data_IF_366521913180
#
_entry.id   IF_366521913180
#
_cell.length_a   1.000
_cell.length_b   1.000
_cell.length_c   1.000
_cell.angle_alpha   90.00
_cell.angle_beta   90.00
_cell.angle_gamma   90.00
#
_symmetry.space_group_name_H-M   'P 1'
#
loop_
_entity.id
_entity.type
_entity.pdbx_description
1 polymer ?
#
# COMPACT_ATOMS: atom_id res chain seq x y z
N UNK A 1 1.14 11.53 16.88
CA UNK A 1 1.36 10.47 16.44
C UNK A 1 1.49 10.60 15.39
N UNK A 2 1.41 11.37 14.12
CA UNK A 2 1.14 11.13 12.67
C UNK A 2 2.49 12.18 12.15
N UNK A 3 3.02 12.96 12.84
CA UNK A 3 3.90 13.69 12.39
C UNK A 3 5.05 13.69 12.80
N UNK A 4 5.31 12.54 14.33
CA UNK A 4 6.24 11.50 14.34
C UNK A 4 6.98 11.04 13.72
N UNK A 5 5.86 10.22 13.17
CA UNK A 5 5.71 9.02 12.16
C UNK A 5 6.91 9.28 10.51
N UNK A 6 6.07 10.91 10.25
CA UNK A 6 6.37 11.05 9.13
C UNK A 6 8.28 11.17 9.41
N UNK A 7 8.16 12.08 10.23
CA UNK A 7 9.76 12.32 10.74
C UNK A 7 10.80 11.30 10.42
N UNK A 8 10.07 10.47 12.34
CA UNK A 8 11.03 9.49 12.02
C UNK A 8 11.36 8.32 10.98
N UNK A 9 10.41 8.49 9.59
CA UNK A 9 11.03 7.17 9.08
C UNK A 9 11.18 7.88 7.20
N UNK A 10 12.04 9.10 7.85
CA UNK A 10 11.91 10.03 6.15
C UNK A 10 13.04 9.04 5.27
N UNK A 11 13.88 7.93 5.61
CA UNK A 11 14.60 7.08 4.95
C UNK A 11 14.63 6.11 4.54
N UNK A 12 13.02 5.36 4.75
CA UNK A 12 11.95 4.83 4.05
C UNK A 12 12.29 3.06 4.41
N UNK A 13 12.69 2.92 3.16
CA UNK A 13 13.26 1.14 2.92
C UNK A 13 14.49 1.05 3.81
N UNK A 14 15.24 2.25 3.81
CA UNK A 14 16.31 1.99 4.89
C UNK A 14 16.10 2.12 6.33
N UNK A 15 14.75 2.77 6.96
CA UNK A 15 14.38 2.32 8.41
C UNK A 15 13.49 1.10 8.68
N UNK A 16 14.04 0.55 9.78
CA UNK A 16 13.06 -0.05 10.23
C UNK A 16 11.63 0.05 11.08
N UNK A 17 11.86 1.10 11.60
CA UNK A 17 10.47 2.25 12.09
C UNK A 17 9.37 2.13 10.91
N UNK A 18 10.01 2.18 9.42
CA UNK A 18 8.63 2.51 8.30
C UNK A 18 8.46 1.38 8.25
N UNK A 19 8.85 -0.03 7.92
CA UNK A 19 8.19 -0.82 8.12
C UNK A 19 7.47 -1.13 9.32
N UNK A 20 7.62 -1.28 10.37
CA UNK A 20 6.84 -1.16 11.45
C UNK A 20 5.73 -0.27 11.33
N UNK A 21 5.83 0.93 10.84
CA UNK A 21 4.49 1.48 11.11
C UNK A 21 3.71 1.32 10.14
N UNK A 22 3.86 0.28 8.99
CA UNK A 22 3.53 -0.03 7.79
C UNK A 22 2.89 -1.74 7.84
N UNK A 23 2.91 -2.13 8.79
CA UNK A 23 2.59 -3.02 9.43
C UNK A 23 1.07 -3.07 9.71
N UNK A 24 0.30 -4.11 8.75
CA UNK A 24 -1.27 -3.79 9.02
C UNK A 24 -1.95 -2.89 8.62
N UNK A 25 -1.79 -1.88 6.88
CA UNK A 25 -1.77 -0.97 6.65
C UNK A 25 -1.77 -0.81 5.27
N UNK A 26 -2.64 -0.35 4.47
CA UNK A 26 -3.05 -0.77 2.76
C UNK A 26 -1.65 0.26 2.40
N UNK A 27 -1.11 0.27 2.43
CA UNK A 27 0.28 1.16 1.44
C UNK A 27 -0.19 1.23 0.28
N UNK A 28 0.30 2.69 -0.75
CA UNK A 28 0.00 3.52 -2.14
C UNK A 28 0.13 2.36 -2.91
N UNK A 29 1.77 1.78 -2.81
CA UNK A 29 2.17 0.53 -3.80
C UNK A 29 1.30 -0.74 -3.61
N UNK A 30 0.57 -0.89 -2.67
CA UNK A 30 -0.38 -2.43 -3.10
C UNK A 30 -1.88 -1.87 -3.04
N UNK A 31 -2.33 -0.78 -3.40
CA UNK A 31 -3.65 -0.26 -3.10
C UNK A 31 -4.06 -0.77 -4.64
N UNK A 32 -4.18 -0.81 -5.18
CA UNK A 32 -4.28 -1.79 -6.57
C UNK A 32 -4.84 -2.94 -5.94
N UNK A 33 -4.08 -3.79 -5.52
CA UNK A 33 -4.28 -4.99 -5.17
C UNK A 33 -5.12 -5.31 -4.30
N UNK A 34 -4.90 -4.61 -3.54
CA UNK A 34 -5.80 -4.64 -2.37
C UNK A 34 -7.34 -4.28 -2.34
N UNK A 35 -7.78 -3.42 -3.56
CA UNK A 35 -8.58 -3.08 -4.12
C UNK A 35 -9.68 -3.85 -4.90
N UNK A 36 -8.82 -4.88 -5.74
CA UNK A 36 -9.16 -5.97 -6.67
C UNK A 36 -9.28 -7.63 -6.24
N UNK A 37 -8.55 -7.52 -5.03
CA UNK A 37 -8.39 -8.74 -4.83
C UNK A 37 -9.45 -9.41 -4.17
N UNK A 38 -9.79 -10.68 -3.87
CA UNK A 38 -11.39 -10.96 -3.35
C UNK A 38 -11.53 -10.71 -1.69
N UNK A 39 -12.53 -10.79 -0.97
CA UNK A 39 -12.72 -10.87 0.15
C UNK A 39 -12.68 -12.14 0.94
N UNK A 40 -13.05 -13.31 0.20
CA UNK A 40 -13.67 -14.72 0.53
C UNK A 40 -12.40 -15.30 0.10
N UNK A 41 -11.50 -15.05 -1.01
CA UNK A 41 -10.09 -15.78 -0.88
C UNK A 41 -9.34 -15.03 -1.40
N UNK A 42 -8.79 -14.26 -0.67
CA UNK A 42 -7.59 -12.67 -0.81
C UNK A 42 -6.54 -13.55 -1.20
N UNK A 43 -5.52 -12.93 -1.82
CA UNK A 43 -3.87 -13.39 -1.52
C UNK A 43 -3.26 -13.24 -0.84
N UNK A 44 -2.72 -14.47 -0.13
CA UNK A 44 -2.01 -14.73 1.43
C UNK A 44 -0.34 -13.89 0.77
N UNK A 45 -0.39 -14.19 -0.12
CA UNK A 45 1.60 -12.98 -0.47
C UNK A 45 1.05 -11.75 -0.03
N UNK A 46 -0.24 -10.99 -0.66
CA UNK A 46 -0.42 -9.88 -0.32
C UNK A 46 -0.79 -9.44 0.95
N UNK A 47 -1.08 -10.24 1.74
CA UNK A 47 -1.87 -10.40 3.20
C UNK A 47 -0.13 -10.56 4.11
N UNK A 48 0.66 -11.28 3.66
CA UNK A 48 2.06 -11.57 4.19
C UNK A 48 2.94 -10.19 4.07
N UNK A 49 2.72 -9.59 2.48
CA UNK A 49 3.43 -8.43 2.36
C UNK A 49 3.04 -6.62 3.78
N UNK A 50 0.86 -6.92 3.65
CA UNK A 50 0.49 -6.28 4.99
C UNK A 50 0.70 -6.36 6.34
N UNK A 51 0.43 -7.33 6.86
CA UNK A 51 0.49 -7.83 7.76
C UNK A 51 2.49 -7.35 8.39
N UNK A 52 2.77 -8.69 7.23
CA UNK A 52 4.36 -8.15 8.23
C UNK A 52 5.24 -7.51 6.61
N UNK A 53 5.44 -6.75 6.93
CA UNK A 53 5.79 -5.95 5.29
C UNK A 53 7.66 -6.46 5.79
N UNK A 54 8.54 -6.34 6.99
CA UNK A 54 9.91 -6.58 7.68
C UNK A 54 10.28 -7.57 7.20
N UNK A 55 9.52 -8.78 7.12
CA UNK A 55 9.78 -10.12 6.81
C UNK A 55 9.22 -10.57 5.25
N UNK A 56 8.38 -9.47 4.33
CA UNK A 56 8.54 -9.97 3.27
C UNK A 56 8.62 -8.65 2.28
N UNK A 57 9.97 -8.49 3.03
CA UNK A 57 10.26 -7.49 1.69
C UNK A 57 10.89 -8.17 0.38
N UNK A 58 10.39 -7.20 -0.55
CA UNK A 58 10.30 -7.35 -2.18
C UNK A 58 11.74 -6.83 -2.73
N UNK A 59 12.54 -7.83 -3.05
CA UNK A 59 13.68 -7.20 -3.74
C UNK A 59 13.85 -8.21 -5.23
N UNK A 60 13.92 -7.18 -6.14
CA UNK A 60 14.27 -7.64 -7.78
C UNK A 60 15.45 -6.93 -8.13
N UNK A 61 16.16 -7.26 -9.63
CA UNK A 61 17.26 -6.28 -10.02
C UNK A 61 16.12 -5.07 -10.84
N UNK A 62 15.01 -5.27 -10.98
CA UNK A 62 14.59 -3.70 -11.29
C UNK A 62 14.31 -3.13 -10.36
N UNK A 63 13.89 -3.32 -8.83
CA UNK A 63 13.63 -2.62 -8.04
C UNK A 63 14.94 -2.14 -6.93
N UNK A 64 15.83 -2.86 -7.01
CA UNK A 64 17.55 -2.58 -6.81
C UNK A 64 18.20 -1.53 -7.61
N UNK A 65 18.01 -1.97 -9.37
CA UNK A 65 17.77 -0.30 -10.30
C UNK A 65 17.26 0.49 -9.20
N UNK A 66 16.06 0.69 -9.16
CA UNK A 66 15.47 1.83 -9.04
C UNK A 66 15.62 2.35 -7.79
N UNK A 67 16.00 1.70 -6.80
CA UNK A 67 16.69 2.40 -5.69
C UNK A 67 17.77 3.09 -5.79
N UNK A 68 18.42 2.66 -7.02
CA UNK A 68 20.19 3.05 -6.75
C UNK A 68 19.94 4.26 -7.72
N UNK A 69 19.32 4.48 -8.49
CA UNK A 69 18.99 5.30 -9.55
C UNK A 69 18.13 6.57 -8.78
N UNK A 70 16.89 6.46 -7.54
CA UNK A 70 16.08 7.27 -7.38
C UNK A 70 16.67 8.84 -7.02
N UNK A 71 17.67 8.64 -5.90
CA UNK A 71 18.00 10.07 -6.04
C UNK A 71 18.53 10.69 -6.79
N UNK A 72 19.35 10.42 -7.85
CA UNK A 72 19.82 10.76 -9.24
C UNK A 72 18.52 11.40 -10.24
N UNK A 73 17.21 10.64 -10.40
CA UNK A 73 16.17 11.13 -11.13
C UNK A 73 15.65 12.30 -10.44
N UNK A 74 15.37 12.33 -8.59
CA UNK A 74 14.87 13.36 -8.65
C UNK A 74 16.38 14.22 -8.33
N UNK A 75 17.08 14.36 -8.51
CA UNK A 75 18.30 15.70 -8.37
C UNK A 75 18.29 16.17 -9.91
N UNK A 76 18.19 15.22 -10.71
CA UNK A 76 18.27 15.49 -12.65
C UNK A 76 16.95 16.35 -12.25
N UNK A 77 15.55 15.89 -11.98
CA UNK A 77 14.21 16.53 -11.92
C UNK A 77 14.22 17.52 -11.38
N UNK A 78 14.63 18.05 -10.15
CA UNK A 78 15.03 19.08 -9.53
C UNK A 78 15.58 20.17 -9.91
N UNK A 79 16.86 19.75 -10.88
CA UNK A 79 17.18 20.82 -11.31
C UNK A 79 16.67 21.66 -12.66
N UNK A 80 16.03 20.88 -13.12
CA UNK A 80 15.34 21.27 -14.59
C UNK A 80 13.67 21.80 -14.29
N UNK A 81 14.07 21.40 -12.89
CA UNK A 81 12.10 21.89 -12.69
C UNK A 81 12.83 23.79 -11.68
N UNK A 82 13.34 24.08 -11.48
CA UNK A 82 14.71 25.13 -10.54
C UNK A 82 14.69 26.30 -11.96
N UNK A 83 15.01 25.82 -13.19
CA UNK A 83 15.85 26.47 -14.05
C UNK A 83 14.30 27.28 -14.68
N UNK A 84 13.34 26.88 -14.54
CA UNK A 84 11.74 27.78 -15.17
C UNK A 84 11.39 27.77 -13.57
N UNK A 85 11.14 26.96 -12.22
CA UNK A 85 10.35 28.28 -11.30
C UNK A 85 11.71 28.45 -10.18
N UNK A 86 11.68 29.13 -10.24
CA UNK A 86 13.22 30.03 -9.08
C UNK A 86 12.65 29.18 -7.63
N UNK A 87 11.06 29.68 -7.33
CA UNK A 87 10.74 28.96 -6.30
C UNK A 87 10.68 27.65 -5.74
N UNK A 88 11.03 26.74 -6.81
CA UNK A 88 10.68 25.52 -6.39
C UNK A 88 11.60 24.61 -5.91
N UNK A 89 11.26 23.85 -4.44
CA UNK A 89 11.49 23.07 -3.47
C UNK A 89 11.10 21.91 -3.40
N UNK A 90 12.18 20.73 -2.96
CA UNK A 90 11.40 19.63 -2.65
C UNK A 90 12.19 19.21 -1.45
N UNK A 91 11.37 18.03 -0.86
CA UNK A 91 12.20 17.89 0.66
C UNK A 91 11.44 16.25 0.57
N UNK A 92 12.98 15.32 1.24
CA UNK A 92 12.63 13.77 1.85
C UNK A 92 11.34 13.57 2.26
N UNK A 93 10.68 12.61 1.59
CA UNK A 93 9.44 12.08 2.29
C UNK A 93 9.34 11.05 3.38
N UNK A 94 8.76 11.10 4.28
CA UNK A 94 8.77 9.51 5.19
C UNK A 94 6.92 9.02 4.88
N UNK A 95 6.89 8.01 5.95
CA UNK A 95 5.43 7.72 5.99
C UNK A 95 4.20 8.39 6.48
N UNK A 96 3.43 8.79 5.28
CA UNK A 96 2.18 9.32 5.96
C UNK A 96 1.24 8.62 6.32
N UNK A 97 0.60 8.86 7.04
CA UNK A 97 -0.89 8.24 7.56
C UNK A 97 -1.86 8.91 7.24
N UNK A 98 -2.92 8.24 6.96
CA UNK A 98 -4.27 8.97 6.30
C UNK A 98 -4.99 8.97 7.50
N UNK A 99 -5.55 10.20 8.01
CA UNK A 99 -6.08 10.71 8.93
C UNK A 99 -7.85 10.55 9.55
N UNK A 100 -8.02 10.08 8.35
CA UNK A 100 -9.74 9.63 7.92
C UNK A 100 -9.70 8.65 7.81
N UNK A 101 -8.68 7.66 7.41
CA UNK A 101 -8.73 6.38 7.66
C UNK A 101 -7.17 5.57 7.67
N UNK A 102 -7.14 5.35 8.99
CA UNK A 102 -5.58 5.03 9.67
C UNK A 102 -5.11 3.69 8.89
N UNK A 103 -5.86 3.48 8.59
CA UNK A 103 -5.75 2.09 8.05
C UNK A 103 -4.87 2.21 6.53
N UNK A 104 -4.66 3.11 6.24
CA UNK A 104 -4.34 3.95 4.52
C UNK A 104 -3.18 4.33 4.93
N UNK A 105 -2.05 4.25 4.37
CA UNK A 105 -0.57 5.02 4.65
C UNK A 105 0.61 5.22 3.06
N UNK A 106 0.64 6.45 2.82
CA UNK A 106 1.60 6.15 1.44
C UNK A 106 2.97 7.14 1.94
N UNK A 107 4.33 6.94 0.91
CA UNK A 107 5.19 7.66 1.24
C UNK A 107 5.75 7.59 -0.57
N UNK A 108 5.34 9.24 -1.08
CA UNK A 108 5.52 9.64 -2.26
C UNK A 108 7.13 9.74 -2.23
N UNK A 109 7.96 9.63 -3.12
CA UNK A 109 9.80 9.86 -3.15
C UNK A 109 10.34 11.13 -2.56
N UNK A 110 9.33 12.36 -2.80
CA UNK A 110 9.41 13.18 -2.23
C UNK A 110 8.27 14.20 -2.10
N UNK A 111 8.24 15.24 -1.89
CA UNK A 111 7.51 16.54 -1.42
C UNK A 111 8.05 17.71 -2.22
N UNK A 112 6.64 18.28 -2.84
CA UNK A 112 7.88 19.72 -3.49
C UNK A 112 6.78 20.55 -3.61
N UNK A 113 7.31 21.94 -3.80
CA UNK A 113 6.58 23.09 -3.68
C UNK A 113 7.06 24.07 -4.60
N UNK A 114 6.19 25.23 -5.20
CA UNK A 114 6.45 25.79 -6.00
C UNK A 114 5.10 27.34 -5.53
N UNK A 115 5.40 28.59 -6.21
CA UNK A 115 4.72 28.96 -5.45
C UNK A 115 3.44 29.50 -6.49
N UNK A 116 4.09 29.12 -8.20
CA UNK A 116 2.81 29.25 -8.98
C UNK A 116 1.77 27.85 -8.10
N UNK A 117 2.22 26.75 -8.02
CA UNK A 117 1.41 25.11 -7.92
C UNK A 117 0.95 24.98 -6.89
N UNK A 118 2.13 25.31 -5.65
CA UNK A 118 1.36 24.82 -4.25
C UNK A 118 1.70 23.87 -3.52
N UNK A 119 1.52 22.77 -2.73
CA UNK A 119 2.33 21.84 -2.59
C UNK A 119 1.51 20.90 -3.89
N UNK A 120 3.04 19.37 -3.87
CA UNK A 120 2.16 18.48 -4.71
C UNK A 120 3.31 17.24 -3.77
N UNK A 121 3.35 16.23 -4.68
CA UNK A 121 3.94 15.16 -4.14
C UNK A 121 4.88 15.25 -5.80
N UNK A 122 5.85 14.00 -5.32
CA UNK A 122 7.28 13.08 -6.65
C UNK A 122 7.24 12.32 -6.09
N UNK A 123 6.64 11.29 -7.50
CA UNK A 123 6.82 9.80 -8.09
C UNK A 123 7.45 9.34 -9.24
N UNK A 124 8.65 8.82 -9.07
CA UNK A 124 9.96 8.75 -9.93
C UNK A 124 9.66 7.07 -10.06
N UNK A 125 9.62 6.21 -11.53
CA UNK A 125 9.44 5.12 -11.34
C UNK A 125 10.57 5.13 -13.09
N UNK A 126 11.28 4.01 -12.85
CA UNK A 126 12.41 3.47 -13.64
C UNK A 126 11.64 1.68 -14.36
N UNK A 127 10.42 1.75 -15.17
CA UNK A 127 10.00 0.46 -15.89
C UNK A 127 11.36 0.10 -17.07
N UNK A 128 11.57 -1.14 -16.47
CA UNK A 128 12.15 -2.06 -16.75
C UNK A 128 12.40 -1.74 -18.54
N UNK A 129 11.11 -1.69 -19.07
CA UNK A 129 10.76 -2.16 -20.47
C UNK A 129 11.08 -1.14 -21.31
N UNK A 130 10.90 0.33 -20.46
CA UNK A 130 12.03 1.57 -21.01
C UNK A 130 13.37 2.10 -21.47
N UNK A 131 14.12 0.69 -20.64
CA UNK A 131 15.22 1.18 -20.70
C UNK A 131 15.89 0.76 -21.91
N UNK A 132 15.69 -0.08 -22.84
CA UNK A 132 15.92 -1.12 -23.77
C UNK A 132 15.11 0.03 -25.03
N UNK A 133 13.57 0.25 -25.27
CA UNK A 133 13.00 1.08 -26.33
C UNK A 133 12.64 2.53 -26.28
N UNK A 134 12.61 3.29 -25.21
CA UNK A 134 12.59 4.70 -25.09
C UNK A 134 10.75 4.50 -24.53
N UNK A 135 10.27 5.88 -24.06
CA UNK A 135 9.41 5.72 -23.75
C UNK A 135 8.29 5.77 -24.81
N UNK A 136 8.46 6.37 -25.70
CA UNK A 136 7.15 6.36 -26.98
C UNK A 136 7.28 4.96 -27.18
N UNK A 137 7.79 4.19 -27.98
CA UNK A 137 7.61 2.78 -27.68
C UNK A 137 7.61 1.76 -27.32
N UNK A 138 7.95 2.26 -25.96
CA UNK A 138 7.16 1.44 -25.02
C UNK A 138 5.85 1.45 -24.51
N UNK A 139 5.49 2.39 -24.76
CA UNK A 139 3.82 2.82 -24.51
C UNK A 139 3.00 2.58 -25.50
N UNK A 140 3.45 1.60 -26.45
CA UNK A 140 2.60 0.75 -27.59
C UNK A 140 2.48 -0.48 -26.79
N UNK A 141 3.45 -0.89 -26.05
CA UNK A 141 3.18 -2.11 -25.33
C UNK A 141 1.87 -2.40 -23.84
N UNK A 142 0.98 -2.91 -24.28
CA UNK A 142 0.16 -3.07 -23.35
C UNK A 142 0.34 -3.15 -21.63
N UNK A 143 1.37 -3.76 -21.44
CA UNK A 143 2.39 -4.20 -19.95
C UNK A 143 3.16 -2.70 -19.52
N UNK A 144 3.29 -1.80 -20.91
CA UNK A 144 4.08 -0.46 -20.02
C UNK A 144 3.17 0.00 -19.25
N UNK A 145 3.67 1.31 -18.67
CA UNK A 145 2.78 2.10 -17.68
C UNK A 145 1.87 3.27 -18.32
N UNK A 146 2.23 3.78 -19.30
CA UNK A 146 1.95 4.97 -20.04
C UNK A 146 1.57 4.18 -20.97
N UNK A 147 0.30 5.48 -21.54
CA UNK A 147 -0.42 5.05 -22.82
C UNK A 147 -0.48 6.49 -23.65
N UNK A 148 -0.23 5.94 -25.06
CA UNK A 148 -0.11 7.58 -26.16
C UNK A 148 -1.34 7.97 -26.31
N UNK A 149 -2.31 8.56 -25.48
CA UNK A 149 -3.71 9.12 -26.30
C UNK A 149 -3.70 10.78 -26.74
N UNK A 150 -4.82 11.05 -27.37
CA UNK A 150 -4.68 12.40 -27.31
C UNK A 150 -3.83 13.19 -27.88
N UNK A 151 -2.64 12.34 -28.39
CA UNK A 151 -1.29 13.17 -28.71
C UNK A 151 -0.64 13.47 -27.66
N UNK A 152 -0.76 13.20 -26.75
CA UNK A 152 0.04 13.34 -25.34
C UNK A 152 0.29 11.66 -24.11
N UNK A 153 1.38 11.52 -23.99
CA UNK A 153 1.42 10.52 -22.94
C UNK A 153 1.28 10.89 -21.63
N UNK A 154 0.36 10.07 -21.11
CA UNK A 154 -0.54 9.29 -19.72
C UNK A 154 -0.54 8.15 -19.20
N UNK A 155 -0.31 8.52 -18.17
CA UNK A 155 -0.40 7.20 -17.03
C UNK A 155 -2.00 6.48 -17.10
N UNK A 156 -1.74 5.31 -17.36
CA UNK A 156 -2.77 4.20 -17.74
C UNK A 156 -3.68 4.43 -16.61
N UNK A 157 -4.93 4.45 -16.25
CA UNK A 157 -6.05 4.42 -15.23
C UNK A 157 -6.38 3.71 -14.40
N UNK A 158 -6.07 2.29 -15.20
CA UNK A 158 -5.77 0.73 -14.73
C UNK A 158 -5.11 0.44 -14.32
N UNK A 159 -3.65 0.91 -14.19
CA UNK A 159 -2.43 0.84 -13.59
C UNK A 159 -2.04 0.68 -12.47
N UNK A 160 -1.29 0.04 -11.95
CA UNK A 160 -0.97 -0.29 -10.38
C UNK A 160 -0.62 1.06 -9.99
N UNK A 161 0.36 2.53 -10.59
CA UNK A 161 1.02 3.59 -10.15
C UNK A 161 -0.45 4.27 -10.06
N UNK A 162 -1.10 4.34 -11.11
CA UNK A 162 -2.21 5.04 -10.91
C UNK A 162 -3.12 5.42 -9.39
N UNK A 163 -3.32 3.99 -8.97
CA UNK A 163 -4.21 3.89 -8.07
C UNK A 163 -3.06 4.42 -6.43
N UNK A 164 -1.61 3.74 -6.92
CA UNK A 164 -0.20 4.36 -5.97
C UNK A 164 -0.60 5.82 -6.12
N UNK A 165 -0.47 6.79 -7.06
CA UNK A 165 -0.31 8.33 -7.02
C UNK A 165 -1.94 8.52 -6.05
N UNK A 166 -2.85 8.25 -7.10
CA UNK A 166 -3.72 9.02 -6.20
C UNK A 166 -4.08 8.69 -4.58
N UNK A 167 -3.66 7.71 -4.21
CA UNK A 167 -3.49 7.24 -2.65
C UNK A 167 -2.54 7.90 -2.12
N UNK A 168 -1.63 8.94 -3.05
CA UNK A 168 -0.46 9.79 -2.11
C UNK A 168 -1.09 10.82 -1.95
N UNK A 169 -1.31 11.17 -3.34
CA UNK A 169 -2.10 12.41 -3.15
C UNK A 169 -3.10 13.15 -2.08
N UNK A 170 -4.35 11.93 -1.77
CA UNK A 170 -5.08 11.41 -0.80
C UNK A 170 -4.73 11.60 0.46
N UNK A 171 -3.59 10.83 0.78
CA UNK A 171 -2.90 10.51 2.38
C UNK A 171 -2.35 12.10 2.36
N UNK A 172 -1.44 12.76 1.84
CA UNK A 172 -0.96 13.98 1.51
C UNK A 172 -1.96 15.20 1.69
N UNK A 173 -3.45 15.30 0.95
CA UNK A 173 -3.85 16.22 0.71
C UNK A 173 -3.69 17.34 -0.12
N UNK A 174 -3.09 16.85 -1.19
CA UNK A 174 -2.44 17.85 -2.33
C UNK A 174 -3.18 18.01 -4.16
N UNK A 175 -3.11 18.75 -4.63
CA UNK A 175 -3.71 18.48 -5.60
C UNK A 175 -3.19 17.28 -6.81
N UNK A 176 -1.81 17.40 -6.56
CA UNK A 176 -1.26 17.33 -7.93
C UNK A 176 0.15 16.32 -7.42
N UNK A 177 0.44 15.21 -8.36
CA UNK A 177 1.85 14.60 -8.50
C UNK A 177 2.44 14.75 -9.82
N UNK A 178 3.65 15.46 -9.47
CA UNK A 178 4.83 14.94 -10.58
C UNK A 178 5.58 13.21 -10.99
N UNK A 179 4.66 13.24 -11.84
CA UNK A 179 4.90 11.41 -11.83
C UNK A 179 6.38 11.07 -13.11
N UNK A 180 7.20 11.04 -12.95
CA UNK A 180 8.54 11.21 -13.71
C UNK A 180 9.34 9.57 -13.97
N UNK A 181 8.67 9.31 -15.38
CA UNK A 181 9.27 8.45 -15.88
C UNK A 181 10.53 8.64 -17.56
N UNK A 182 11.30 8.67 -17.01
CA UNK A 182 12.39 9.08 -18.19
C UNK A 182 11.88 10.88 -18.56
N UNK A 183 10.49 10.95 -18.91
CA UNK A 183 9.71 12.56 -19.25
C UNK A 183 9.19 12.79 -17.71
N UNK A 184 9.02 14.15 -17.40
CA UNK A 184 8.05 14.93 -16.36
C UNK A 184 6.74 14.57 -16.49
N UNK A 185 5.53 14.36 -16.19
CA UNK A 185 4.20 14.11 -16.21
C UNK A 185 3.32 14.44 -14.95
N UNK A 186 2.50 15.52 -15.53
CA UNK A 186 2.01 16.05 -14.13
C UNK A 186 0.00 14.92 -14.02
N UNK A 187 -0.11 14.83 -12.95
CA UNK A 187 -0.83 14.00 -12.50
C UNK A 187 -2.03 14.70 -11.62
N UNK A 188 -3.26 15.08 -11.80
CA UNK A 188 -4.26 15.50 -10.68
C UNK A 188 -5.14 14.17 -10.68
N UNK A 189 -5.58 14.63 -9.20
CA UNK A 189 -6.74 14.06 -8.22
C UNK A 189 -7.89 13.95 -9.03
N UNK A 190 -8.35 12.73 -9.09
CA UNK A 190 -9.36 12.30 -9.52
C UNK A 190 -10.52 11.80 -7.96
N UNK A 191 -11.41 12.73 -7.88
CA UNK A 191 -12.16 12.36 -6.46
C UNK A 191 -12.95 11.18 -6.54
N UNK A 192 -13.62 11.51 -7.70
CA UNK A 192 -14.26 10.46 -7.78
C UNK A 192 -14.31 8.84 -8.00
N UNK A 193 -12.69 8.87 -8.53
CA UNK A 193 -12.29 7.58 -8.62
C UNK A 193 -11.65 7.07 -7.15
N UNK A 194 -10.84 8.01 -6.53
CA UNK A 194 -10.48 8.25 -5.15
C UNK A 194 -11.53 7.84 -4.00
N UNK A 195 -12.77 8.00 -4.10
CA UNK A 195 -13.48 7.96 -3.06
C UNK A 195 -14.74 6.05 -3.74
N UNK A 196 -13.83 5.79 -4.77
CA UNK A 196 -14.58 3.98 -5.46
C UNK A 196 -12.90 3.19 -4.34
N UNK A 197 -11.90 3.95 -4.63
CA UNK A 197 -10.77 3.00 -4.33
C UNK A 197 -10.98 3.02 -2.74
N UNK A 198 -10.67 4.11 -2.20
CA UNK A 198 -11.36 3.95 -0.32
C UNK A 198 -12.46 2.94 0.13
N UNK A 199 -13.75 3.23 -1.06
CA UNK A 199 -14.36 2.05 -0.09
C UNK A 199 -14.32 0.76 -0.55
N UNK A 200 -13.52 0.04 -1.48
CA UNK A 200 -13.08 -0.94 -1.62
C UNK A 200 -11.96 -1.25 -0.80
N UNK A 201 -11.01 -0.37 -0.21
CA UNK A 201 -9.34 -0.59 0.24
C UNK A 201 -10.42 -0.59 1.59
N UNK A 202 -11.25 0.05 2.23
CA UNK A 202 -12.47 -0.03 3.66
C UNK A 202 -12.57 -1.72 3.77
N UNK A 203 -13.46 -1.91 2.59
CA UNK A 203 -13.75 -3.32 2.89
C UNK A 203 -13.06 -3.93 2.85
N UNK A 204 -11.63 -4.77 2.25
CA UNK A 204 -10.17 -5.26 2.23
C UNK A 204 -10.07 -5.29 3.87
N UNK A 205 -9.96 -3.89 4.12
CA UNK A 205 -9.15 -3.97 5.61
C UNK A 205 -10.10 -4.50 6.69
N UNK A 206 -11.60 -4.17 6.59
CA UNK A 206 -12.36 -4.82 7.71
C UNK A 206 -12.85 -6.37 8.07
N UNK A 207 -12.68 -6.41 6.22
CA UNK A 207 -13.20 -8.17 6.37
C UNK A 207 -11.87 -9.12 6.26
N UNK A 208 -10.71 -8.23 5.87
CA UNK A 208 -9.36 -9.79 5.82
C UNK A 208 -8.39 -9.28 6.58
N UNK A 209 -7.68 -8.19 5.92
CA UNK A 209 -6.20 -7.60 6.85
C UNK A 209 -7.06 -7.21 9.13
N UNK A 210 -8.20 -6.87 8.92
CA UNK A 210 -8.39 -6.86 10.31
C UNK A 210 -8.47 -8.04 11.35
N UNK A 211 -9.04 -9.17 10.28
CA UNK A 211 -9.11 -10.58 11.20
C UNK A 211 -7.93 -11.19 11.57
N UNK A 212 -6.82 -10.87 9.67
CA UNK A 212 -5.88 -11.88 10.00
C UNK A 212 -5.12 -10.89 11.06
N UNK A 213 -5.02 -9.97 11.31
CA UNK A 213 -4.24 -8.98 12.25
C UNK A 213 -4.46 -9.80 13.42
N UNK A 214 -5.42 -10.00 14.17
CA UNK A 214 -5.93 -10.75 15.35
C UNK A 214 -5.77 -12.27 15.32
N UNK A 215 -6.30 -12.36 14.27
CA UNK A 215 -6.42 -14.75 14.25
C UNK A 215 -5.78 -15.32 13.33
N UNK A 216 -5.22 -14.55 12.32
CA UNK A 216 -4.45 -15.04 11.22
C UNK A 216 -5.23 -16.24 10.44
N UNK A 217 -6.45 -15.82 10.67
CA UNK A 217 -7.56 -16.88 10.12
C UNK A 217 -7.48 -16.87 8.47
N UNK A 218 -6.54 -16.36 7.62
CA UNK A 218 -6.57 -17.08 5.95
C UNK A 218 -4.81 -17.17 5.71
N UNK A 219 -3.82 -16.94 7.08
CA UNK A 219 -2.49 -17.00 6.51
C UNK A 219 -2.33 -18.70 7.10
N UNK A 220 -3.15 -19.22 8.37
CA UNK A 220 -3.47 -20.53 8.97
C UNK A 220 -3.67 -21.45 8.37
N UNK A 221 -5.12 -21.23 7.60
CA UNK A 221 -5.67 -22.19 6.85
C UNK A 221 -4.79 -22.79 5.52
N UNK A 222 -3.40 -22.47 5.45
CA UNK A 222 -2.35 -22.95 4.49
C UNK A 222 -1.63 -24.30 4.94
N UNK A 223 -1.43 -24.11 6.04
CA UNK A 223 -0.46 -24.59 6.98
C UNK A 223 -0.99 -26.31 7.75
N UNK A 224 -2.36 -26.27 7.75
CA UNK A 224 -2.95 -27.45 8.46
C UNK A 224 -3.46 -28.33 7.07
N UNK A 225 -2.49 -29.46 6.33
CA UNK A 225 -3.01 -30.47 5.39
C UNK A 225 -4.09 -31.02 6.84
N UNK A 226 -4.46 -31.33 6.21
CA UNK A 226 -6.04 -32.28 6.64
C UNK A 226 -5.32 -33.87 6.48
N UNK A 227 -4.94 -33.84 8.13
CA UNK A 227 -4.48 -35.58 8.40
C UNK A 227 -6.44 -36.33 8.35
N UNK A 228 -6.60 -36.77 8.02
CA UNK A 228 -7.71 -37.86 7.73
C UNK A 228 -7.46 -38.05 9.16
N UNK A 229 -8.25 -38.02 10.41
CA UNK A 229 -9.35 -38.73 11.21
C UNK A 229 -10.11 -37.55 12.07
N UNK A 230 -11.15 -37.83 12.42
CA UNK A 230 -12.24 -37.66 13.18
C UNK A 230 -11.55 -37.50 14.31
N UNK A 231 -11.96 -35.89 14.73
CA UNK A 231 -13.79 -35.99 15.62
C UNK A 231 -13.94 -34.16 15.67
N UNK A 232 -15.15 -33.92 15.71
CA UNK A 232 -15.86 -33.13 16.00
C UNK A 232 -15.62 -31.60 17.32
N UNK A 233 -15.19 -30.74 17.53
CA UNK A 233 -15.32 -29.90 18.28
C UNK A 233 -14.20 -29.33 18.90
N UNK A 234 -14.01 -28.73 17.68
CA UNK A 234 -12.48 -27.29 17.49
C UNK A 234 -13.45 -25.74 18.08
N UNK A 235 -13.86 -25.49 18.84
CA UNK A 235 -14.63 -24.18 19.63
C UNK A 235 -14.13 -22.65 18.90
N UNK A 236 -12.32 -22.79 19.54
CA UNK A 236 -12.02 -21.30 18.92
C UNK A 236 -11.09 -21.44 18.20
N UNK A 237 -10.55 -20.29 17.57
CA UNK A 237 -9.30 -20.65 16.59
C UNK A 237 -8.01 -21.06 16.96
N UNK A 238 -8.08 -21.17 18.20
CA UNK A 238 -6.08 -21.95 18.90
C UNK A 238 -6.99 -23.41 18.51
N UNK A 239 -7.83 -23.88 17.83
CA UNK A 239 -8.37 -25.50 17.76
C UNK A 239 -8.38 -26.11 18.94
N UNK A 240 -8.24 -25.52 20.26
CA UNK A 240 -8.59 -25.92 21.48
C UNK A 240 -9.81 -27.00 21.37
N UNK A 241 -10.27 -27.62 22.62
CA UNK A 241 -11.60 -27.81 23.09
C UNK A 241 -11.78 -26.99 23.98
N UNK A 242 -13.84 -26.56 24.55
CA UNK A 242 -14.17 -26.25 25.08
C UNK A 242 -13.42 -26.09 26.27
N UNK A 243 -13.03 -25.02 27.04
CA UNK A 243 -12.35 -24.95 28.26
C UNK A 243 -12.46 -23.42 28.98
N UNK A 244 -12.16 -23.90 29.88
CA UNK A 244 -12.40 -22.37 30.69
C UNK A 244 -12.97 -21.42 30.41
N UNK A 245 -12.66 -19.93 30.66
CA UNK A 245 -13.66 -18.68 30.18
C UNK A 245 -13.85 -18.51 28.69
N UNK A 246 -14.90 -19.03 28.25
CA UNK A 246 -15.13 -18.50 26.63
C UNK A 246 -15.98 -17.45 26.54
N UNK A 247 -16.19 -16.42 25.25
CA UNK A 247 -17.55 -15.54 24.55
C UNK A 247 -17.69 -16.47 23.68
N UNK A 248 -19.14 -16.73 23.69
CA UNK A 248 -20.33 -17.38 22.13
C UNK A 248 -20.19 -15.98 21.29
N UNK A 249 -20.18 -16.55 20.37
CA UNK A 249 -20.70 -15.06 19.26
C UNK A 249 -21.83 -15.32 19.00
N UNK A 250 -22.87 -14.29 18.72
CA UNK A 250 -24.22 -13.99 18.73
C UNK A 250 -24.16 -13.59 16.77
N UNK A 251 -23.43 -14.17 16.20
CA UNK A 251 -23.77 -14.21 14.71
C UNK A 251 -22.90 -15.06 13.54
N UNK A 252 -23.48 -15.19 12.27
CA UNK A 252 -23.54 -16.27 11.56
C UNK A 252 -21.91 -16.66 10.73
N UNK A 253 -21.28 -15.48 10.73
CA UNK A 253 -20.35 -14.92 9.68
C UNK A 253 -18.99 -15.38 10.13
N UNK A 254 -18.86 -16.68 10.54
CA UNK A 254 -17.41 -17.31 11.30
C UNK A 254 -17.53 -18.44 11.71
N UNK A 255 -16.59 -19.47 11.23
CA UNK A 255 -16.27 -20.98 11.10
C UNK A 255 -16.34 -21.37 12.78
N UNK A 256 -16.29 -20.18 13.70
CA UNK A 256 -16.09 -20.88 15.16
C UNK A 256 -17.49 -19.95 16.07
N UNK A 257 -17.83 -20.93 16.91
CA UNK A 257 -18.78 -20.30 17.30
C UNK A 257 -18.47 -19.86 19.05
N UNK A 258 -16.96 -20.05 19.43
CA UNK A 258 -16.94 -19.81 21.06
C UNK A 258 -15.23 -19.35 21.06
N UNK A 259 -14.42 -18.46 21.75
CA UNK A 259 -13.74 -18.40 21.67
C UNK A 259 -12.75 -17.55 23.47
N UNK A 260 -11.89 -18.40 23.34
CA UNK A 260 -11.08 -18.39 24.91
C UNK A 260 -10.48 -17.51 25.01
N UNK A 261 -11.00 -17.05 26.73
CA UNK A 261 -10.60 -15.16 27.00
C UNK A 261 -9.24 -15.20 26.73
N UNK A 262 -8.84 -16.05 27.16
CA UNK A 262 -6.61 -16.48 27.07
C UNK A 262 -6.52 -15.47 25.38
N UNK A 263 -7.07 -16.08 24.54
CA UNK A 263 -7.39 -16.56 23.29
C UNK A 263 -7.33 -14.90 22.65
N UNK A 264 -8.40 -14.37 23.09
CA UNK A 264 -8.86 -13.04 23.29
C UNK A 264 -8.28 -11.94 23.70
N UNK A 265 -7.45 -12.52 24.59
CA UNK A 265 -6.40 -11.19 25.75
C UNK A 265 -7.20 -10.83 26.71
N UNK A 266 -8.42 -10.99 26.54
CA UNK A 266 -9.65 -10.59 27.97
C UNK A 266 -9.38 -11.28 29.39
N UNK A 267 -9.58 -10.39 30.34
CA UNK A 267 -9.16 -11.04 31.68
C UNK A 267 -10.69 -10.96 32.72
N UNK A 268 -12.00 -10.62 32.06
CA UNK A 268 -13.24 -10.42 32.53
C UNK A 268 -14.05 -10.48 31.49
N UNK A 269 -15.46 -11.18 31.74
CA UNK A 269 -16.61 -10.75 30.71
C UNK A 269 -16.64 -9.24 30.54
N UNK A 270 -17.07 -9.11 29.26
CA UNK A 270 -17.67 -7.89 28.72
C UNK A 270 -18.93 -7.63 29.57
#
# INVERSE_FOLDING_TARGET
MVQHVRSSTREQSKCTMWYAYRAGRITASVMKTACCTSTETPSISLLKKICHPEMHKFSTPATTWGLDHEADAINSYVAEMKKQYASFVHSKSGLWLCSDHPYIAASPDASVQCACCGKGTLEVKFPHSAANKGVLAASETSDFCLEFVDGSLRLKRAHAYFYQVQTQMGVYGVAYCDFVVWTPMELHMNDTFVQKMLSSARKFFTHVILPELFTECFTMKDTVKPTSDSDKDSFCYCQGPESGKMLARDGDQCNYTWFHFACLGIKRAP
#
